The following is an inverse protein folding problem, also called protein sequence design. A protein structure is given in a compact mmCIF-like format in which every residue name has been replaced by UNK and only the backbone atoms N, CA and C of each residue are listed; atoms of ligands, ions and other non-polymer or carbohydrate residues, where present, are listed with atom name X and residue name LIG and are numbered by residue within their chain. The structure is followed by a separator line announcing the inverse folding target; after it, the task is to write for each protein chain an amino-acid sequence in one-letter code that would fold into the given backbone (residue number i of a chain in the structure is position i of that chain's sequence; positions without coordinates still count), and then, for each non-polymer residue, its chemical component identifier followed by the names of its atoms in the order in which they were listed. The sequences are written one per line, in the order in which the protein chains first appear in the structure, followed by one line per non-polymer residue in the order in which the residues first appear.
data_IF_198415015896
#
_entry.id   IF_198415015896
#
_cell.length_a   1.000
_cell.length_b   1.000
_cell.length_c   1.000
_cell.angle_alpha   90.00
_cell.angle_beta   90.00
_cell.angle_gamma   90.00
#
_symmetry.space_group_name_H-M   'P 1'
#
loop_
_entity.id
_entity.type
_entity.pdbx_description
1 polymer ?
#
# COMPACT_ATOMS: atom_id res chain seq x y z
N UNK A 1 -13.94 -6.90 14.19
CA UNK A 1 -13.34 -7.56 15.26
C UNK A 1 -12.24 -9.01 14.33
N UNK A 2 -12.96 -9.87 13.84
CA UNK A 2 -12.23 -11.14 12.86
C UNK A 2 -11.32 -10.49 12.05
N UNK A 3 -11.84 -9.69 11.08
CA UNK A 3 -11.44 -9.11 10.05
C UNK A 3 -9.76 -8.37 10.23
N UNK A 4 -9.78 -7.30 11.42
CA UNK A 4 -8.48 -6.59 11.52
C UNK A 4 -7.81 -7.60 12.57
N UNK A 5 -8.10 -8.66 13.48
CA UNK A 5 -7.41 -9.16 13.86
C UNK A 5 -6.41 -10.33 13.06
N UNK A 6 -7.30 -10.59 11.96
CA UNK A 6 -6.51 -11.18 10.35
C UNK A 6 -5.73 -10.08 9.75
N UNK A 7 -6.27 -9.51 9.06
CA UNK A 7 -4.70 -8.30 9.20
C UNK A 7 -3.76 -8.03 9.60
N UNK A 8 -3.63 -7.84 11.13
CA UNK A 8 -3.27 -7.79 12.17
C UNK A 8 -2.01 -9.44 11.38
N UNK A 9 -2.53 -10.16 11.78
CA UNK A 9 -1.85 -11.88 11.42
C UNK A 9 -0.71 -11.75 10.30
N UNK A 10 -1.11 -10.81 8.80
CA UNK A 10 -0.63 -11.18 8.00
C UNK A 10 -0.03 -9.35 7.44
N UNK A 11 1.10 -9.20 8.37
CA UNK A 11 1.56 -8.38 8.13
C UNK A 11 2.95 -7.77 6.75
N UNK A 12 2.31 -8.41 5.74
CA UNK A 12 2.98 -8.18 4.44
C UNK A 12 2.50 -6.58 4.02
N UNK A 13 3.28 -5.88 4.22
CA UNK A 13 2.63 -4.74 3.37
C UNK A 13 2.56 -4.60 1.88
N UNK A 14 3.95 -5.09 1.48
CA UNK A 14 4.20 -4.87 0.07
C UNK A 14 3.74 -5.87 -0.65
N UNK A 15 2.78 -6.92 -0.43
CA UNK A 15 2.10 -7.95 -0.64
C UNK A 15 0.69 -8.11 -0.46
N UNK A 16 -0.45 -7.99 -1.82
CA UNK A 16 -1.62 -8.00 -0.70
C UNK A 16 -2.00 -9.67 -0.33
N UNK A 17 -1.78 -9.82 0.67
CA UNK A 17 -2.13 -10.90 1.38
C UNK A 17 -3.87 -11.82 0.88
N UNK A 18 -3.35 -12.94 0.74
CA UNK A 18 -5.20 -13.52 -0.12
C UNK A 18 -4.83 -13.76 -1.33
N UNK A 19 -3.98 -12.86 -2.24
CA UNK A 19 -4.22 -13.25 -3.53
C UNK A 19 -3.10 -14.36 -3.81
N UNK A 20 -3.16 -15.09 -5.16
CA UNK A 20 -2.58 -16.06 -5.40
C UNK A 20 -1.76 -15.46 -6.16
N UNK A 21 -0.13 -16.04 -6.11
CA UNK A 21 0.78 -15.24 -6.56
C UNK A 21 0.85 -16.18 -8.02
N UNK A 22 -0.06 -17.10 -8.39
CA UNK A 22 0.28 -18.13 -9.40
C UNK A 22 -1.17 -17.41 -10.59
N UNK A 23 -1.63 -16.30 -9.67
CA UNK A 23 -2.70 -15.91 -11.31
C UNK A 23 -2.08 -15.34 -12.08
N UNK A 24 -2.81 -15.80 -13.35
CA UNK A 24 -2.26 -15.16 -14.84
C UNK A 24 -2.32 -13.68 -15.05
N UNK A 25 -2.66 -12.84 -14.00
CA UNK A 25 -3.06 -11.36 -14.52
C UNK A 25 -2.33 -10.64 -13.00
N UNK A 26 -1.36 -11.56 -12.02
CA UNK A 26 -0.03 -11.44 -11.17
C UNK A 26 -1.06 -10.12 -10.40
N UNK A 27 -2.13 -10.01 -10.04
CA UNK A 27 -2.87 -9.33 -9.12
C UNK A 27 -2.20 -8.57 -8.05
N UNK A 28 -1.13 -9.86 -7.82
CA UNK A 28 -0.40 -9.65 -6.17
C UNK A 28 0.59 -8.37 -6.36
N UNK A 29 1.00 -7.96 -7.83
CA UNK A 29 2.21 -7.18 -8.05
C UNK A 29 1.50 -6.14 -8.44
N UNK A 30 0.48 -5.96 -9.33
CA UNK A 30 -0.64 -4.91 -10.12
C UNK A 30 -1.30 -4.19 -9.00
N UNK A 31 -1.73 -4.40 -7.42
CA UNK A 31 -2.09 -3.83 -6.98
C UNK A 31 -1.36 -3.17 -5.65
N UNK A 32 -0.18 -2.90 -5.78
CA UNK A 32 0.90 -3.08 -4.57
C UNK A 32 0.59 -1.65 -3.70
N UNK A 33 0.40 -0.21 -4.77
CA UNK A 33 0.05 1.05 -4.36
C UNK A 33 -1.30 0.91 -3.64
N UNK A 34 -2.34 0.70 -4.35
CA UNK A 34 -3.82 0.35 -3.76
C UNK A 34 -3.56 -0.19 -2.52
N UNK A 35 -3.09 -1.36 -2.37
CA UNK A 35 -3.13 -1.89 -1.26
C UNK A 35 -2.74 -1.32 -0.10
N UNK A 36 -1.43 -0.64 -0.48
CA UNK A 36 -0.80 -0.15 0.62
C UNK A 36 -1.64 1.20 1.23
N UNK A 37 -2.35 2.16 0.56
CA UNK A 37 -3.35 3.02 0.55
C UNK A 37 -4.59 2.85 1.15
N UNK A 38 -5.03 1.38 0.93
CA UNK A 38 -6.26 1.13 1.54
C UNK A 38 -5.90 -0.17 2.99
N UNK A 39 -4.62 -0.36 2.91
CA UNK A 39 -4.37 -0.95 4.57
C UNK A 39 -4.21 0.19 5.33
N UNK A 40 -3.35 1.19 5.12
CA UNK A 40 -2.80 2.66 5.65
C UNK A 40 -3.97 2.88 6.60
N UNK A 41 -5.32 3.38 5.47
CA UNK A 41 -6.69 3.84 5.99
C UNK A 41 -7.36 2.74 6.59
N UNK A 42 -7.39 1.61 6.87
CA UNK A 42 -8.10 0.47 7.74
C UNK A 42 -7.55 0.62 8.64
N UNK A 43 -5.76 0.69 8.73
CA UNK A 43 -5.09 0.48 10.46
C UNK A 43 -5.19 2.13 11.09
N UNK A 44 -5.53 3.00 10.69
CA UNK A 44 -5.60 4.47 10.92
C UNK A 44 -7.18 4.66 11.45
N UNK A 45 -7.91 4.00 10.84
CA UNK A 45 -9.33 3.99 10.95
C UNK A 45 -9.35 2.92 12.52
N UNK A 46 -8.92 1.91 12.64
CA UNK A 46 -8.84 1.11 13.79
C UNK A 46 -7.86 1.36 14.78
N UNK A 47 -7.71 3.22 14.53
CA UNK A 47 -6.50 3.61 15.83
C UNK A 47 -5.41 2.88 15.96
N UNK A 48 -4.42 1.82 15.09
CA UNK A 48 -3.60 0.96 15.13
C UNK A 48 -2.45 1.38 14.36
N UNK A 49 -1.18 1.93 15.86
CA UNK A 49 -0.30 3.10 15.03
C UNK A 49 1.25 2.08 15.70
N UNK A 50 1.62 0.52 14.94
CA UNK A 50 2.19 0.21 15.68
C UNK A 50 3.65 0.45 14.96
N UNK A 51 4.23 -0.12 14.02
CA UNK A 51 5.52 -0.57 13.61
C UNK A 51 5.64 0.27 11.79
N UNK A 52 4.27 -0.24 11.74
CA UNK A 52 3.72 -0.17 10.45
C UNK A 52 3.95 1.05 9.18
N UNK A 53 3.75 2.35 10.06
CA UNK A 53 3.90 3.87 9.18
C UNK A 53 5.19 3.88 9.17
N UNK A 54 6.44 3.51 9.50
CA UNK A 54 7.78 3.53 9.51
C UNK A 54 8.02 2.08 8.21
N UNK A 55 7.62 1.52 8.08
CA UNK A 55 7.51 0.44 7.18
C UNK A 55 7.03 0.94 5.94
N UNK A 56 6.01 1.21 5.89
CA UNK A 56 5.11 1.84 4.92
C UNK A 56 6.01 3.26 4.27
N UNK A 57 6.92 4.21 4.80
CA UNK A 57 7.18 5.01 4.90
C UNK A 57 8.70 4.75 4.03
N UNK A 58 9.27 3.95 4.75
CA UNK A 58 11.02 3.25 4.05
C UNK A 58 10.14 2.53 2.82
N UNK A 59 9.86 1.86 2.87
CA UNK A 59 9.15 1.38 1.50
C UNK A 59 8.81 2.38 0.11
N UNK A 60 7.92 3.26 0.98
CA UNK A 60 8.05 4.70 -0.11
C UNK A 60 8.96 5.45 -0.69
N UNK A 61 9.69 5.90 0.05
CA UNK A 61 11.00 6.56 -0.16
C UNK A 61 11.67 5.66 -1.20
N UNK A 62 11.68 4.52 -1.22
CA UNK A 62 12.57 3.81 -2.09
C UNK A 62 11.93 3.39 -3.15
N UNK A 63 11.01 3.77 -3.39
CA UNK A 63 9.55 4.00 -5.26
C UNK A 63 9.57 5.05 -5.19
N UNK A 64 10.12 5.97 -4.81
CA UNK A 64 9.68 7.92 -5.04
C UNK A 64 10.79 7.84 -6.46
N UNK A 65 10.10 8.61 -7.44
CA UNK A 65 10.89 9.20 -8.61
C UNK A 65 11.66 10.31 -8.54
N UNK A 66 12.44 10.82 -9.08
CA UNK A 66 13.16 11.79 -9.06
C UNK A 66 12.50 13.58 -8.79
N UNK A 67 11.44 13.39 -10.11
CA UNK A 67 10.42 14.53 -10.35
C UNK A 67 9.01 14.45 -8.58
N UNK A 68 9.34 13.40 -7.66
CA UNK A 68 8.53 12.77 -6.55
C UNK A 68 7.32 12.55 -6.61
N UNK A 69 7.25 11.84 -8.58
CA UNK A 69 5.74 10.60 -8.53
C UNK A 69 6.32 9.16 -7.93
N UNK A 70 5.38 8.84 -7.84
CA UNK A 70 5.47 7.45 -7.24
C UNK A 70 4.49 6.56 -8.86
N UNK A 71 5.06 5.96 -9.24
CA UNK A 71 4.18 4.01 -10.24
C UNK A 71 4.54 3.06 -10.21
N UNK A 72 3.73 2.28 -9.97
CA UNK A 72 3.67 0.63 -10.16
C UNK A 72 4.83 0.18 -11.94
N UNK A 73 5.24 0.32 -12.16
CA UNK A 73 5.83 -0.40 -13.49
C UNK A 73 4.81 -1.87 -14.10
N UNK A 74 4.83 -2.73 -13.15
CA UNK A 74 3.86 -3.93 -13.08
C UNK A 74 2.44 -3.49 -13.00
N UNK A 75 2.13 -2.41 -12.75
CA UNK A 75 0.57 -1.68 -12.22
C UNK A 75 -0.39 -1.37 -13.58
N UNK A 76 0.25 -1.89 -15.06
CA UNK A 76 -0.70 -1.33 -16.01
C UNK A 76 -2.42 -1.84 -16.38
N UNK A 77 -2.13 -3.27 -15.74
CA UNK A 77 -3.36 -3.89 -15.16
C UNK A 77 -4.70 -3.12 -14.62
N UNK A 78 -4.24 -2.18 -13.58
CA UNK A 78 -4.99 -1.52 -12.21
C UNK A 78 -4.22 0.28 -12.53
N UNK A 79 -3.55 0.51 -13.88
CA UNK A 79 -3.43 1.73 -14.02
C UNK A 79 -1.82 2.43 -13.24
N UNK A 80 -1.61 1.42 -12.29
CA UNK A 80 -0.67 1.83 -11.14
C UNK A 80 0.45 2.66 -12.18
N UNK A 81 0.71 1.74 -12.79
CA UNK A 81 1.96 2.53 -13.51
C UNK A 81 2.03 4.19 -14.34
N UNK A 82 -0.05 4.59 -14.43
CA UNK A 82 0.31 6.32 -13.97
C UNK A 82 0.82 6.96 -13.26
N UNK A 83 1.88 7.67 -13.81
CA UNK A 83 2.13 8.56 -11.91
C UNK A 83 1.23 9.05 -11.39
N UNK A 84 0.10 9.41 -12.21
CA UNK A 84 -0.87 10.24 -11.02
C UNK A 84 -1.75 9.56 -10.24
N UNK A 85 -2.22 8.35 -10.98
CA UNK A 85 -2.80 7.48 -9.56
C UNK A 85 -2.16 6.91 -9.00
N UNK A 86 -0.57 6.24 -9.39
CA UNK A 86 0.55 5.82 -8.52
C UNK A 86 0.87 6.69 -7.32
N UNK A 87 0.19 8.10 -7.50
CA UNK A 87 1.20 9.15 -6.78
C UNK A 87 0.25 9.38 -6.05
N UNK A 88 -1.24 9.22 -6.28
CA UNK A 88 -2.60 9.75 -5.48
C UNK A 88 -2.71 8.25 -4.32
N UNK A 89 -2.24 7.28 -4.64
CA UNK A 89 -2.18 5.98 -4.01
C UNK A 89 -1.18 6.42 -2.76
N UNK A 90 -0.18 6.53 -2.99
CA UNK A 90 1.11 6.54 -2.13
C UNK A 90 0.72 7.76 -1.48
N UNK A 91 0.05 8.89 -1.95
CA UNK A 91 0.00 9.83 -0.67
C UNK A 91 -1.39 9.89 0.36
N UNK A 92 -2.31 9.05 -0.28
CA UNK A 92 -3.41 8.31 0.22
C UNK A 92 -2.62 7.50 1.52
N UNK A 93 -1.83 6.45 1.37
CA UNK A 93 -1.28 5.90 2.45
C UNK A 93 -0.03 6.43 3.09
N UNK A 94 0.49 7.44 2.83
CA UNK A 94 1.24 8.57 3.38
C UNK A 94 0.20 9.38 4.57
N UNK A 95 -0.38 9.80 4.15
CA UNK A 95 -1.58 10.49 4.91
C UNK A 95 -2.21 10.09 6.15
N UNK A 96 -2.67 8.64 5.69
CA UNK A 96 -3.20 7.63 6.83
C UNK A 96 -2.21 6.91 7.84
N UNK A 97 -0.80 7.22 7.75
CA UNK A 97 0.33 6.63 8.02
C UNK A 97 0.68 7.39 9.06
N UNK A 98 -0.08 8.85 9.32
CA UNK A 98 0.51 10.23 9.74
C UNK A 98 -0.02 10.29 11.01
N UNK A 99 0.09 9.97 12.12
CA UNK A 99 -0.43 9.90 13.69
C UNK A 99 -0.97 11.77 13.96
N UNK A 100 -1.96 12.28 13.44
CA UNK A 100 -2.31 13.56 14.19
C UNK A 100 -2.00 13.17 15.61
N UNK A 101 -1.71 13.76 16.44
CA UNK A 101 -1.43 14.11 17.98
C UNK A 101 -2.82 14.69 18.37
#
# INVERSE_FOLDING_TARGET
KQAFDWLQTREQWIVPAGIPTDDPDQWHRVLVLYHAAVRAEAYAAMGYYAHWPAVLADWLAGQQAPDGSFSNPEGARNKEDDPLLGSSLAILALVNSLTLE
#
